data_IF_599183412032
#
_entry.id   IF_599183412032
#
_cell.length_a   1.000
_cell.length_b   1.000
_cell.length_c   1.000
_cell.angle_alpha   90.00
_cell.angle_beta   90.00
_cell.angle_gamma   90.00
#
_symmetry.space_group_name_H-M   'P 1'
#
loop_
_entity.id
_entity.type
_entity.pdbx_description
1 polymer ?
#
# COMPACT_ATOMS: atom_id res chain seq x y z
N UNK A 1 -12.71 1.38 9.48
CA UNK A 1 -11.67 1.80 8.64
C UNK A 1 -12.65 2.17 7.47
N UNK A 2 -11.67 3.26 6.79
CA UNK A 2 -11.96 4.04 5.41
C UNK A 2 -11.34 3.11 4.58
N UNK A 3 -11.80 2.66 3.79
CA UNK A 3 -11.05 2.00 2.39
C UNK A 3 -10.97 2.89 1.64
N UNK A 4 -9.24 3.46 0.82
CA UNK A 4 -8.92 4.78 0.26
C UNK A 4 -7.98 4.11 -0.74
N UNK A 5 -8.22 3.16 -1.14
CA UNK A 5 -7.22 2.63 -2.47
C UNK A 5 -7.59 0.87 -2.35
N UNK A 6 -7.56 -0.04 -3.49
CA UNK A 6 -7.54 -1.02 -3.71
C UNK A 6 -6.69 -1.19 -5.54
N UNK A 7 -5.88 -1.94 -5.25
CA UNK A 7 -4.77 -2.45 -6.66
C UNK A 7 -4.47 -3.84 -6.42
N UNK A 8 -4.75 -4.51 -7.78
CA UNK A 8 -4.80 -6.16 -7.80
C UNK A 8 -2.87 -6.03 -8.83
N UNK A 9 -2.47 -7.04 -8.91
CA UNK A 9 -0.67 -7.14 -9.39
C UNK A 9 -0.81 -9.02 -9.20
N UNK A 10 -0.06 -8.75 -10.15
CA UNK A 10 0.50 -10.19 -10.43
C UNK A 10 2.29 -10.33 -9.99
N UNK A 11 1.97 -11.20 -8.85
CA UNK A 11 3.33 -11.34 -7.64
C UNK A 11 4.24 -12.16 -8.59
N UNK A 12 5.20 -12.32 -8.52
CA UNK A 12 6.48 -13.88 -9.30
C UNK A 12 7.55 -13.50 -8.24
N UNK A 13 7.24 -15.58 -7.91
CA UNK A 13 8.53 -15.78 -6.94
C UNK A 13 9.24 -16.68 -7.94
N UNK A 14 10.40 -16.80 -7.40
CA UNK A 14 11.31 -17.83 -8.19
C UNK A 14 12.41 -18.16 -7.07
N UNK A 15 12.15 -19.46 -6.90
CA UNK A 15 13.13 -20.17 -6.04
C UNK A 15 13.92 -21.74 -6.73
N UNK A 16 14.96 -21.60 -6.58
CA UNK A 16 16.31 -22.53 -7.29
C UNK A 16 17.22 -22.93 -6.41
N UNK A 17 17.80 -24.56 -6.56
CA UNK A 17 18.27 -25.16 -6.01
C UNK A 17 19.29 -25.74 -6.34
N UNK A 18 20.82 -25.34 -6.60
CA UNK A 18 21.95 -25.69 -7.20
C UNK A 18 22.64 -26.84 -6.35
N UNK A 19 23.00 -28.23 -6.84
CA UNK A 19 24.07 -28.67 -6.05
C UNK A 19 25.46 -29.70 -7.21
N UNK A 20 26.40 -29.53 -6.43
CA UNK A 20 27.22 -30.62 -6.98
C UNK A 20 27.60 -31.50 -6.56
N UNK A 21 27.98 -33.24 -6.78
CA UNK A 21 28.73 -34.22 -5.95
C UNK A 21 30.19 -34.56 -7.00
N UNK A 22 31.42 -34.37 -6.73
CA UNK A 22 31.83 -34.81 -6.87
C UNK A 22 32.83 -33.76 -8.37
N UNK A 23 31.83 -33.21 -8.40
CA UNK A 23 32.56 -32.47 -9.78
C UNK A 23 31.49 -32.76 -10.66
N UNK A 24 30.05 -33.22 -10.74
CA UNK A 24 29.28 -34.07 -11.36
C UNK A 24 27.84 -32.79 -11.17
N UNK A 25 27.98 -31.93 -12.00
CA UNK A 25 26.79 -31.09 -11.94
C UNK A 25 25.21 -31.64 -11.56
N UNK A 26 24.35 -32.13 -10.64
CA UNK A 26 23.28 -33.05 -10.46
C UNK A 26 22.11 -32.21 -11.29
N UNK A 27 22.18 -30.94 -11.87
CA UNK A 27 21.14 -30.16 -12.47
C UNK A 27 20.95 -28.97 -11.43
N UNK A 28 19.99 -28.47 -11.36
CA UNK A 28 19.03 -27.23 -11.21
C UNK A 28 17.56 -26.97 -11.28
N UNK A 29 17.13 -27.66 -9.70
CA UNK A 29 15.65 -27.36 -9.71
C UNK A 29 15.08 -25.90 -9.84
N UNK A 30 14.00 -25.98 -10.37
CA UNK A 30 13.76 -24.23 -10.73
C UNK A 30 11.94 -24.36 -9.85
N UNK A 31 11.56 -24.36 -9.46
CA UNK A 31 10.15 -23.25 -8.86
C UNK A 31 9.88 -22.17 -9.05
N UNK A 32 8.57 -21.95 -9.82
CA UNK A 32 8.10 -20.58 -10.28
C UNK A 32 6.63 -20.25 -10.02
N UNK A 33 6.66 -19.56 -9.07
CA UNK A 33 5.01 -19.51 -8.46
C UNK A 33 4.67 -17.84 -8.94
N UNK A 34 3.24 -17.58 -9.96
CA UNK A 34 3.06 -16.84 -10.44
C UNK A 34 1.49 -16.67 -9.81
N UNK A 35 1.20 -15.36 -8.87
CA UNK A 35 0.41 -15.11 -7.93
C UNK A 35 -0.42 -14.03 -8.16
N UNK A 36 -1.90 -14.03 -8.47
CA UNK A 36 -2.71 -12.40 -8.39
C UNK A 36 -3.25 -12.21 -7.14
N UNK A 37 -2.36 -10.90 -6.17
CA UNK A 37 -2.66 -10.66 -5.01
C UNK A 37 -3.42 -9.42 -5.70
N UNK A 38 -4.54 -9.03 -4.00
CA UNK A 38 -5.10 -7.64 -4.12
C UNK A 38 -4.62 -7.11 -2.50
N UNK A 39 -4.45 -5.88 -3.13
CA UNK A 39 -3.89 -4.90 -2.00
C UNK A 39 -4.87 -3.96 -1.44
N UNK A 40 -5.23 -3.94 -0.42
CA UNK A 40 -6.43 -2.78 -0.03
C UNK A 40 -5.80 -1.80 0.75
N UNK A 41 -6.03 -0.78 0.72
CA UNK A 41 -5.37 0.31 1.77
C UNK A 41 -6.13 0.93 2.44
N UNK A 42 -6.35 1.45 3.55
CA UNK A 42 -7.69 2.04 4.29
C UNK A 42 -7.00 2.95 5.59
N UNK A 43 -7.51 4.12 5.94
CA UNK A 43 -7.23 5.08 6.90
C UNK A 43 -8.22 4.19 8.12
N UNK A 44 -7.86 4.45 9.99
CA UNK A 44 -8.58 4.11 10.74
C UNK A 44 -8.91 5.36 11.03
N UNK A 45 -10.82 5.22 10.75
CA UNK A 45 -11.31 6.57 11.50
C UNK A 45 -11.17 6.96 12.83
N UNK A 46 -10.56 6.18 13.40
CA UNK A 46 -10.51 6.53 15.10
C UNK A 46 -8.92 7.15 15.21
N UNK A 47 -8.16 6.81 14.39
CA UNK A 47 -6.99 7.68 14.62
C UNK A 47 -7.11 9.11 14.37
N UNK A 48 -6.56 10.12 14.91
CA UNK A 48 -6.62 11.45 14.93
C UNK A 48 -7.04 11.97 13.91
N UNK A 49 -7.90 12.55 13.16
CA UNK A 49 -8.22 13.47 11.90
C UNK A 49 -8.31 14.85 12.87
N UNK A 50 -7.29 15.71 12.22
CA UNK A 50 -7.78 17.69 11.95
C UNK A 50 -7.86 18.30 10.98
N UNK A 51 -8.90 19.11 10.57
CA UNK A 51 -9.61 19.81 9.47
C UNK A 51 -8.74 21.28 10.33
N UNK A 52 -8.43 22.01 9.41
CA UNK A 52 -7.75 23.22 8.88
C UNK A 52 -8.41 23.93 8.06
N UNK A 53 -9.28 25.24 8.52
CA UNK A 53 -9.79 25.80 7.27
C UNK A 53 -8.51 27.59 7.33
N UNK A 54 -7.92 27.68 6.24
CA UNK A 54 -6.92 28.48 5.67
C UNK A 54 -7.46 29.51 4.32
N UNK A 55 -8.45 30.50 4.80
CA UNK A 55 -9.91 31.11 3.95
C UNK A 55 -10.72 30.47 3.10
N UNK A 56 -10.35 30.28 2.16
CA UNK A 56 -11.23 29.42 1.31
C UNK A 56 -10.80 27.96 0.81
N UNK A 57 -9.54 27.27 1.45
CA UNK A 57 -8.96 25.91 1.52
C UNK A 57 -9.07 25.34 2.60
N UNK A 58 -9.61 24.39 2.74
CA UNK A 58 -9.86 23.31 3.37
C UNK A 58 -8.67 21.83 3.45
N UNK A 59 -7.73 21.85 4.76
CA UNK A 59 -6.71 21.16 4.93
C UNK A 59 -6.73 20.17 5.78
N UNK A 60 -6.72 18.88 5.37
CA UNK A 60 -7.23 18.03 6.08
C UNK A 60 -5.95 16.89 6.66
N UNK A 61 -5.82 16.99 7.83
CA UNK A 61 -4.60 15.97 8.44
C UNK A 61 -5.59 14.66 8.79
N UNK A 62 -5.24 13.72 7.68
CA UNK A 62 -5.74 12.41 7.78
C UNK A 62 -4.45 11.56 8.38
N UNK A 63 -4.73 10.46 8.98
CA UNK A 63 -3.81 9.30 9.63
C UNK A 63 -2.95 9.15 8.69
N UNK A 64 -2.35 7.86 9.19
CA UNK A 64 -1.10 6.94 8.26
C UNK A 64 -2.31 6.41 7.35
N UNK A 65 -1.58 6.12 6.34
CA UNK A 65 -2.05 4.68 5.11
C UNK A 65 -1.57 3.81 5.87
N UNK A 66 -2.82 2.32 5.81
CA UNK A 66 -1.91 1.44 6.22
C UNK A 66 -2.65 0.64 5.13
N UNK A 67 -2.03 -0.45 5.03
CA UNK A 67 -2.60 -1.76 4.30
C UNK A 67 -3.09 -2.83 4.99
N UNK A 68 -4.08 -3.15 4.31
CA UNK A 68 -4.89 -4.57 5.18
C UNK A 68 -4.32 -5.91 4.75
N UNK A 69 -4.23 -6.32 6.03
CA UNK A 69 -3.11 -7.32 5.98
C UNK A 69 -4.23 -8.74 6.25
N UNK A 70 -3.58 -10.19 5.75
CA UNK A 70 -2.90 -9.97 4.87
C UNK A 70 -3.93 -9.64 3.92
N UNK A 71 -2.47 -9.47 2.44
CA UNK A 71 -3.09 -8.89 1.40
C UNK A 71 -3.90 -10.78 0.84
N UNK A 72 -5.11 -10.59 -0.33
CA UNK A 72 -6.15 -10.78 -0.79
C UNK A 72 -5.24 -11.90 -1.91
N UNK A 73 -5.00 -13.41 -1.78
CA UNK A 73 -4.24 -13.90 -2.89
C UNK A 73 -5.51 -14.67 -3.61
N UNK A 74 -5.57 -14.90 -4.83
CA UNK A 74 -6.22 -15.27 -6.15
C UNK A 74 -6.14 -16.97 -6.25
N UNK A 75 -5.86 -17.64 -5.19
CA UNK A 75 -5.32 -19.10 -5.39
C UNK A 75 -5.73 -20.09 -6.49
N UNK A 76 -7.22 -19.56 -7.52
CA UNK A 76 -7.85 -20.08 -8.08
C UNK A 76 -7.09 -18.98 -9.48
N UNK A 77 -6.69 -18.11 -9.60
CA UNK A 77 -5.57 -17.98 -10.63
C UNK A 77 -4.35 -18.26 -10.36
N UNK A 78 -3.65 -18.64 -9.77
CA UNK A 78 -2.36 -19.10 -9.26
C UNK A 78 -1.90 -20.16 -10.40
N UNK A 79 -0.74 -20.00 -10.89
CA UNK A 79 0.20 -20.45 -11.65
C UNK A 79 1.28 -21.23 -11.12
N UNK A 80 1.17 -22.56 -11.00
CA UNK A 80 2.59 -23.36 -10.70
C UNK A 80 3.88 -23.71 -11.64
N UNK A 81 4.99 -23.34 -12.21
CA UNK A 81 5.53 -23.96 -12.95
C UNK A 81 6.97 -24.84 -11.69
N UNK A 82 7.15 -26.10 -12.45
CA UNK A 82 8.33 -26.28 -11.47
C UNK A 82 9.07 -27.38 -12.71
N UNK A 83 10.36 -26.98 -12.68
CA UNK A 83 11.27 -27.76 -13.50
C UNK A 83 12.38 -28.59 -12.65
N UNK A 84 12.70 -29.75 -12.97
CA UNK A 84 13.08 -30.93 -12.27
C UNK A 84 14.61 -31.13 -13.19
N UNK A 85 15.35 -31.15 -12.39
CA UNK A 85 16.68 -31.59 -12.24
C UNK A 85 16.96 -32.80 -11.43
N UNK A 86 18.29 -33.57 -11.39
CA UNK A 86 18.57 -34.56 -10.78
C UNK A 86 18.94 -34.38 -9.30
N UNK A 87 18.25 -33.26 -9.02
CA UNK A 87 18.61 -33.06 -7.39
C UNK A 87 18.32 -33.79 -6.40
N UNK A 88 17.96 -34.27 -5.51
CA UNK A 88 17.34 -34.91 -4.56
C UNK A 88 16.31 -34.58 -3.73
N UNK A 89 16.18 -32.75 -3.73
CA UNK A 89 14.84 -31.94 -3.08
C UNK A 89 14.24 -32.36 -4.16
N UNK A 90 13.11 -33.00 -4.23
CA UNK A 90 11.54 -32.83 -5.14
C UNK A 90 11.18 -31.42 -5.30
N UNK A 91 10.94 -31.09 -6.41
CA UNK A 91 10.42 -29.81 -7.03
C UNK A 91 8.46 -29.36 -6.13
N UNK A 92 8.04 -29.86 -5.27
CA UNK A 92 7.42 -30.19 -4.47
C UNK A 92 7.52 -29.96 -3.31
N UNK A 93 8.90 -30.19 -2.45
CA UNK A 93 9.55 -29.80 -1.67
C UNK A 93 9.64 -27.82 -1.51
N UNK A 94 10.48 -27.67 -2.62
CA UNK A 94 10.81 -26.38 -3.11
C UNK A 94 9.28 -25.18 -3.34
N UNK A 95 7.95 -25.91 -3.88
CA UNK A 95 6.91 -25.29 -3.99
C UNK A 95 6.53 -25.43 -2.42
N UNK A 96 6.79 -26.09 -1.41
CA UNK A 96 6.35 -26.23 -0.18
C UNK A 96 6.86 -25.36 0.56
N UNK A 97 7.80 -24.96 0.19
CA UNK A 97 8.41 -23.88 1.27
C UNK A 97 7.99 -22.70 0.45
N UNK A 98 8.25 -22.58 -1.06
CA UNK A 98 7.70 -21.45 -1.17
C UNK A 98 6.58 -20.50 -0.69
N UNK A 99 5.45 -21.90 -1.01
CA UNK A 99 3.68 -21.12 -0.01
C UNK A 99 4.05 -20.78 1.29
N UNK A 100 4.97 -21.23 1.64
CA UNK A 100 4.88 -21.19 3.40
C UNK A 100 5.11 -19.30 3.47
N UNK A 101 6.36 -19.30 2.64
CA UNK A 101 7.54 -18.06 3.10
C UNK A 101 6.83 -16.44 2.09
N UNK A 102 5.52 -16.72 1.13
CA UNK A 102 4.74 -15.95 -0.05
C UNK A 102 4.00 -15.06 0.84
N UNK A 103 3.12 -16.06 1.84
CA UNK A 103 2.16 -14.75 2.90
C UNK A 103 2.81 -13.51 3.37
N UNK A 104 4.02 -14.00 4.31
CA UNK A 104 4.59 -13.75 5.15
C UNK A 104 5.00 -12.30 4.32
N UNK A 105 5.92 -12.64 3.08
CA UNK A 105 6.77 -11.53 1.71
C UNK A 105 5.89 -10.64 1.29
N UNK A 106 4.37 -11.10 1.13
CA UNK A 106 3.37 -10.14 0.58
C UNK A 106 3.28 -9.33 1.42
N UNK A 107 2.76 -9.23 2.82
CA UNK A 107 2.27 -8.86 3.33
C UNK A 107 3.60 -7.71 3.93
N UNK A 108 4.69 -8.14 4.07
CA UNK A 108 6.21 -6.77 4.35
C UNK A 108 5.95 -6.29 3.11
N UNK A 109 5.52 -6.57 2.01
CA UNK A 109 5.42 -5.65 0.75
C UNK A 109 4.82 -4.37 0.65
N UNK A 110 3.18 -4.80 0.82
CA UNK A 110 2.26 -4.58 1.25
C UNK A 110 2.20 -3.08 2.22
N UNK A 111 3.17 -3.21 3.17
CA UNK A 111 2.96 -2.26 4.59
C UNK A 111 4.77 -1.09 4.00
N UNK A 112 5.26 -1.77 2.81
CA UNK A 112 6.73 -0.44 2.84
C UNK A 112 6.04 0.52 1.72
N UNK A 113 6.91 1.51 1.71
CA UNK A 113 7.17 2.49 1.17
C UNK A 113 6.43 2.82 -0.37
N UNK A 114 7.42 1.95 -0.99
CA UNK A 114 7.23 1.99 -2.44
C UNK A 114 5.84 1.69 -2.54
N UNK A 115 4.86 0.62 -1.90
CA UNK A 115 3.76 0.36 -2.17
C UNK A 115 2.65 1.12 -1.56
N UNK A 116 2.85 1.85 -0.89
CA UNK A 116 2.32 2.84 0.24
C UNK A 116 2.41 3.94 -0.99
N UNK A 117 3.74 4.58 -1.44
CA UNK A 117 3.91 5.16 -2.20
C UNK A 117 3.02 5.48 -3.74
N UNK A 118 2.28 4.10 -4.17
CA UNK A 118 2.19 3.83 -5.30
C UNK A 118 0.43 4.28 -5.55
N UNK A 119 -0.10 4.29 -3.87
CA UNK A 119 -1.40 4.69 -3.64
C UNK A 119 -1.71 5.71 -3.05
N UNK A 120 -0.88 6.41 -2.53
CA UNK A 120 -0.72 7.80 -1.60
C UNK A 120 -1.79 8.96 -2.52
N UNK A 121 -1.34 8.93 -4.00
CA UNK A 121 -2.37 10.15 -4.84
C UNK A 121 -3.91 9.80 -4.70
N UNK A 122 -3.79 8.42 -4.91
CA UNK A 122 -5.30 7.59 -5.09
C UNK A 122 -6.13 7.81 -3.56
N UNK A 123 -5.41 7.78 -2.33
CA UNK A 123 -6.09 8.10 -1.31
C UNK A 123 -6.00 9.54 -0.16
N UNK A 124 -5.19 10.53 -1.26
CA UNK A 124 -5.48 11.54 -0.88
C UNK A 124 -7.23 12.52 -1.88
N UNK A 125 -7.20 12.09 -3.40
CA UNK A 125 -8.57 12.05 -3.72
C UNK A 125 -9.73 11.35 -2.73
N UNK A 126 -8.90 10.18 -2.78
CA UNK A 126 -10.80 9.52 -1.94
C UNK A 126 -11.00 9.99 -1.02
N UNK A 127 -10.16 10.63 -0.13
CA UNK A 127 -10.43 11.28 1.42
C UNK A 127 -10.41 12.69 0.64
N UNK A 128 -10.27 13.39 0.02
CA UNK A 128 -11.14 14.29 -0.59
C UNK A 128 -12.25 14.12 -0.53
N UNK A 129 -12.53 13.67 -1.68
CA UNK A 129 -14.24 13.46 -2.06
C UNK A 129 -14.75 12.63 -0.78
N UNK A 130 -14.84 11.40 -0.15
CA UNK A 130 -15.05 11.74 1.00
C UNK A 130 -15.64 12.85 2.73
N UNK A 131 -14.41 13.50 1.95
CA UNK A 131 -14.37 14.66 3.20
C UNK A 131 -15.50 15.93 2.61
N UNK A 132 -15.24 16.14 1.36
CA UNK A 132 -16.21 16.62 0.90
C UNK A 132 -18.11 16.17 0.82
N UNK A 133 -17.90 15.44 0.43
CA UNK A 133 -19.72 14.39 0.60
C UNK A 133 -20.06 14.50 2.38
N UNK A 134 -19.14 14.08 3.00
CA UNK A 134 -19.90 14.49 4.19
C UNK A 134 -19.96 15.68 4.86
N UNK A 135 -18.95 16.70 4.26
CA UNK A 135 -19.42 18.44 4.84
C UNK A 135 -20.83 18.77 3.85
N UNK A 136 -21.08 18.36 2.89
CA UNK A 136 -22.27 18.76 1.86
C UNK A 136 -23.35 18.02 2.88
N UNK A 137 -23.33 16.75 3.26
CA UNK A 137 -24.16 16.18 4.37
C UNK A 137 -24.45 17.11 5.75
N UNK A 138 -23.45 17.39 6.33
CA UNK A 138 -23.78 18.03 7.13
C UNK A 138 -24.09 19.74 7.00
N UNK A 139 -25.10 20.01 7.17
CA UNK A 139 -25.81 21.17 6.90
C UNK A 139 -25.55 22.44 7.52
N UNK A 140 -24.50 22.34 8.43
CA UNK A 140 -23.75 23.54 9.32
C UNK A 140 -22.48 23.92 8.69
N UNK A 141 -22.50 23.62 7.33
CA UNK A 141 -21.25 24.21 6.06
C UNK A 141 -22.21 24.92 5.67
N UNK A 142 -21.91 26.19 4.91
CA UNK A 142 -22.90 27.09 4.20
C UNK A 142 -22.26 26.21 2.76
N UNK A 143 -23.28 26.85 2.17
CA UNK A 143 -22.89 25.77 0.37
C UNK A 143 -21.68 26.41 -0.70
N UNK A 144 -20.61 26.96 0.01
CA UNK A 144 -19.25 27.78 -0.41
C UNK A 144 -18.20 28.03 0.34
N UNK A 145 -18.52 27.25 1.38
CA UNK A 145 -17.23 27.69 2.41
C UNK A 145 -15.67 27.63 1.97
N UNK A 146 -15.70 26.15 0.61
CA UNK A 146 -14.31 26.17 0.73
C UNK A 146 -14.35 26.19 -0.97
N UNK A 147 -13.01 26.30 -1.77
CA UNK A 147 -13.07 25.92 -3.49
C UNK A 147 -11.83 25.30 -3.38
N UNK A 148 -10.86 24.77 -2.69
CA UNK A 148 -10.66 23.69 -2.26
C UNK A 148 -9.50 23.14 -1.43
N UNK A 149 -9.77 21.84 -1.12
CA UNK A 149 -9.42 20.38 -0.50
C UNK A 149 -8.25 19.99 -0.72
N UNK A 150 -6.95 20.12 0.42
CA UNK A 150 -5.78 19.50 0.04
C UNK A 150 -5.86 18.51 1.45
N UNK A 151 -5.39 17.26 1.23
CA UNK A 151 -5.12 16.17 1.97
C UNK A 151 -3.76 15.88 2.02
N UNK A 152 -3.40 15.97 3.61
CA UNK A 152 -2.03 15.46 4.34
C UNK A 152 -2.49 14.09 4.83
N UNK A 153 -1.36 13.28 4.54
CA UNK A 153 -1.71 11.56 4.94
C UNK A 153 -0.48 11.61 6.07
N UNK A 154 -0.56 11.46 7.20
CA UNK A 154 0.19 10.76 8.20
C UNK A 154 1.32 10.03 8.21
N UNK A 155 2.40 10.62 8.34
CA UNK A 155 3.70 9.53 8.64
C UNK A 155 4.43 10.01 6.71
N UNK A 156 4.24 10.94 5.89
CA UNK A 156 4.60 11.63 5.14
C UNK A 156 5.83 13.28 5.73
N UNK A 157 6.79 13.20 5.43
CA UNK A 157 7.74 14.36 5.39
C UNK A 157 7.23 15.28 4.87
N UNK A 158 6.54 16.55 6.14
CA UNK A 158 6.40 17.80 5.47
C UNK A 158 6.75 18.51 4.15
N UNK A 159 6.37 18.72 2.91
CA UNK A 159 7.13 19.75 2.12
C UNK A 159 7.89 20.36 2.25
N UNK A 160 8.74 21.23 2.35
CA UNK A 160 9.78 22.21 2.70
C UNK A 160 8.74 23.41 2.73
N UNK A 161 8.68 23.90 3.86
CA UNK A 161 7.59 25.21 3.80
C UNK A 161 7.48 26.37 2.89
N UNK A 162 7.17 26.16 2.06
CA UNK A 162 6.84 27.62 1.43
C UNK A 162 6.56 28.67 2.44
N UNK A 163 7.46 29.90 2.47
CA UNK A 163 7.71 30.79 3.12
C UNK A 163 6.27 31.05 3.55
N UNK A 164 5.27 30.77 4.14
CA UNK A 164 4.39 31.33 4.79
C UNK A 164 4.57 33.11 5.51
N UNK A 165 4.43 33.84 5.19
CA UNK A 165 4.38 35.32 5.47
C UNK A 165 3.65 35.37 6.72
N UNK A 166 3.97 34.89 8.01
CA UNK A 166 3.54 35.23 9.20
C UNK A 166 3.29 36.73 9.58
N UNK A 167 2.17 37.38 9.09
CA UNK A 167 2.13 38.75 9.45
C UNK A 167 1.91 38.74 11.34
N UNK A 168 2.72 39.10 11.72
CA UNK A 168 2.81 39.74 13.08
C UNK A 168 2.07 41.22 13.10
N UNK A 169 1.06 41.48 13.59
CA UNK A 169 0.43 42.51 14.07
C UNK A 169 0.82 43.11 15.72
N UNK A 170 2.01 43.95 15.42
CA UNK A 170 2.01 44.43 16.69
C UNK A 170 1.52 45.88 16.73
N UNK A 171 0.05 45.77 18.03
CA UNK A 171 -0.57 46.84 18.39
C UNK A 171 0.56 48.38 18.79
N UNK A 172 -0.54 49.15 18.31
CA UNK A 172 0.39 50.56 18.65
C UNK A 172 0.73 51.03 19.79
#
# INVERSE_FOLDING_TARGET
NLEVATTRQVEFFERTNHRAILGVSLGTNVARLRLPVTYRYHLRLADPWRLEVAGNHLIVHAPVLRASLPPAIHTDEMEVQAERGWCRSTPDDLLRELHRDVTPLISEWAGNEQHLGMVRETARLQVAEFIRRWLEGESQWGPQSFTTITVRLGGEALPPAEPTRSLFLTPS
#
